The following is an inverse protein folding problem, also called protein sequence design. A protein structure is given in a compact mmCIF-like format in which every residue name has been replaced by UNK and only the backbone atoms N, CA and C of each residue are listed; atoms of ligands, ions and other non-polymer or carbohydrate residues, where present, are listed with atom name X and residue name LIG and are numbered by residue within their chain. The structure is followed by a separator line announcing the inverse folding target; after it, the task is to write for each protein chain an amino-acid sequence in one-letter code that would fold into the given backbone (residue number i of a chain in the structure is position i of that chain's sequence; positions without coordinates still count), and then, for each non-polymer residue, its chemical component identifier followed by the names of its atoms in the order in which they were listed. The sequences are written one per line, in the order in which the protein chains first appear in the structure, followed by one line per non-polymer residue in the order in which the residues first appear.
data_IF_080297106035
#
_entry.id   IF_080297106035
#
_cell.length_a   1.000
_cell.length_b   1.000
_cell.length_c   1.000
_cell.angle_alpha   90.00
_cell.angle_beta   90.00
_cell.angle_gamma   90.00
#
_symmetry.space_group_name_H-M   'P 1'
#
loop_
_entity.id
_entity.type
_entity.pdbx_description
1 polymer ?
#
# COMPACT_ATOMS: atom_id res chain seq x y z
N UNK A 1 21.38 -2.59 -16.92
CA UNK A 1 20.38 -3.18 -16.28
C UNK A 1 19.43 -2.79 -16.20
N UNK A 2 18.25 -3.00 -17.28
CA UNK A 2 16.73 -2.39 -16.78
C UNK A 2 16.54 -2.58 -15.31
N UNK A 3 15.94 -1.70 -15.08
CA UNK A 3 15.76 -1.70 -13.35
C UNK A 3 13.90 -2.36 -13.97
N UNK A 4 13.66 -3.72 -13.10
CA UNK A 4 12.13 -4.20 -13.57
C UNK A 4 11.36 -3.28 -12.66
N UNK A 5 10.27 -2.91 -12.51
CA UNK A 5 9.15 -1.98 -12.09
C UNK A 5 8.26 -3.52 -11.84
N UNK A 6 7.67 -3.02 -10.98
CA UNK A 6 6.81 -4.45 -9.89
C UNK A 6 5.60 -3.34 -9.29
N UNK A 7 5.39 -2.20 -9.66
CA UNK A 7 4.19 -1.84 -9.06
C UNK A 7 2.88 -2.61 -9.83
N UNK A 8 1.40 -2.42 -9.02
CA UNK A 8 0.61 -2.69 -9.62
C UNK A 8 -0.20 -1.81 -10.41
N UNK A 9 -0.65 -2.72 -11.88
CA UNK A 9 -1.40 -1.64 -12.35
C UNK A 9 -3.30 -2.11 -12.47
N UNK A 10 -4.15 -1.13 -12.97
CA UNK A 10 -5.23 -1.02 -12.88
C UNK A 10 -5.51 -2.87 -13.82
N UNK A 11 -4.82 -3.29 -14.64
CA UNK A 11 -5.15 -4.12 -15.42
C UNK A 11 -4.75 -5.67 -15.16
N UNK A 12 -3.41 -5.37 -14.24
CA UNK A 12 -3.02 -6.25 -13.50
C UNK A 12 -3.93 -6.51 -12.06
N UNK A 13 -4.75 -5.89 -11.48
CA UNK A 13 -5.87 -6.20 -10.42
C UNK A 13 -7.14 -6.83 -11.04
N UNK A 14 -7.16 -6.72 -12.42
CA UNK A 14 -8.08 -8.01 -12.96
C UNK A 14 -8.37 -9.25 -13.81
N UNK A 15 -6.60 -9.29 -14.11
CA UNK A 15 -6.07 -10.89 -14.05
C UNK A 15 -5.75 -11.25 -12.83
N UNK A 16 -6.36 -11.67 -11.77
CA UNK A 16 -6.06 -11.84 -10.51
C UNK A 16 -6.00 -13.43 -10.37
N UNK A 17 -6.97 -14.04 -11.63
CA UNK A 17 -7.31 -15.15 -12.05
C UNK A 17 -5.99 -16.20 -12.02
N UNK A 18 -4.70 -15.60 -12.51
CA UNK A 18 -3.31 -16.01 -12.69
C UNK A 18 -2.35 -16.27 -11.47
N UNK A 19 -3.00 -16.04 -10.60
CA UNK A 19 -2.55 -15.63 -9.35
C UNK A 19 -2.42 -16.87 -8.60
N UNK A 20 -1.53 -17.26 -7.73
CA UNK A 20 -1.07 -18.31 -6.87
C UNK A 20 -2.23 -18.04 -6.31
N UNK A 21 -3.33 -19.29 -5.03
CA UNK A 21 -3.98 -18.83 -4.30
C UNK A 21 -4.01 -18.45 -2.84
N UNK A 22 -2.55 -18.41 -2.40
CA UNK A 22 -2.05 -17.59 -1.22
C UNK A 22 -2.04 -15.82 -2.01
N UNK A 23 -1.80 -15.29 -2.96
CA UNK A 23 -2.31 -14.10 -3.50
C UNK A 23 -3.50 -13.99 -3.44
N UNK A 24 -3.93 -14.62 -3.97
CA UNK A 24 -5.71 -14.02 -3.99
C UNK A 24 -6.51 -14.02 -2.90
N UNK A 25 -5.83 -14.81 -2.48
CA UNK A 25 -6.23 -14.68 -0.46
C UNK A 25 -5.49 -13.47 0.22
N UNK A 26 -4.56 -13.62 0.04
CA UNK A 26 -4.57 -11.64 0.78
C UNK A 26 -4.78 -10.20 -0.04
N UNK A 27 -4.55 -10.70 -1.66
CA UNK A 27 -5.84 -9.49 -2.43
C UNK A 27 -6.95 -9.53 -1.63
N UNK A 28 -8.23 -10.23 -1.30
CA UNK A 28 -9.01 -10.85 -1.27
C UNK A 28 -9.19 -9.63 0.71
N UNK A 29 -8.11 -9.92 1.34
CA UNK A 29 -8.21 -8.31 2.84
C UNK A 29 -7.67 -7.48 2.20
N UNK A 30 -7.43 -6.89 1.25
CA UNK A 30 -6.89 -5.21 1.08
C UNK A 30 -7.68 -4.65 0.25
N UNK A 31 -8.33 -3.08 0.77
CA UNK A 31 -9.37 -2.27 -0.02
C UNK A 31 -8.45 -2.32 -1.67
N UNK A 32 -9.56 -2.25 -2.82
CA UNK A 32 -9.16 -1.69 -3.63
C UNK A 32 -8.35 -0.38 -3.99
N UNK A 33 -7.03 -0.18 -4.24
CA UNK A 33 -7.25 1.19 -4.71
C UNK A 33 -7.28 1.79 -5.78
N UNK A 34 -7.71 0.84 -6.94
CA UNK A 34 -8.15 1.78 -8.41
C UNK A 34 -9.81 1.81 -7.86
N UNK A 35 -10.41 2.06 -7.23
CA UNK A 35 -11.74 1.83 -6.89
C UNK A 35 -11.86 3.64 -6.28
N UNK A 36 -12.59 3.86 -6.93
CA UNK A 36 -12.63 5.85 -6.29
C UNK A 36 -13.93 6.09 -5.85
N UNK A 37 -15.02 5.12 -6.00
CA UNK A 37 -16.16 5.36 -5.09
C UNK A 37 -16.05 4.77 -3.65
N UNK A 38 -16.54 6.02 -2.90
CA UNK A 38 -16.45 5.92 -1.66
C UNK A 38 -17.23 5.24 -0.59
N UNK A 39 -17.97 4.19 -0.96
CA UNK A 39 -19.04 3.27 -0.90
C UNK A 39 -18.39 2.33 0.18
N UNK A 40 -19.14 1.78 1.15
CA UNK A 40 -19.22 0.60 1.94
C UNK A 40 -19.65 -0.69 0.87
N UNK A 41 -19.09 -0.81 -0.21
CA UNK A 41 -19.33 -1.74 -1.27
C UNK A 41 -18.45 -2.75 -1.65
N UNK A 42 -18.61 -3.92 -2.28
CA UNK A 42 -17.67 -4.82 -2.71
C UNK A 42 -16.79 -4.56 -3.95
N UNK A 43 -17.42 -3.58 -4.86
CA UNK A 43 -17.22 -3.40 -6.41
C UNK A 43 -16.32 -4.15 -6.54
N UNK A 44 -15.32 -3.56 -7.44
CA UNK A 44 -14.51 -4.70 -8.28
C UNK A 44 -14.07 -5.51 -7.59
N UNK A 45 -14.45 -5.80 -6.28
CA UNK A 45 -13.53 -6.86 -5.27
C UNK A 45 -14.64 -7.93 -5.30
N UNK A 46 -15.69 -8.32 -5.77
CA UNK A 46 -16.64 -9.19 -5.93
C UNK A 46 -15.88 -10.64 -6.62
N UNK A 47 -15.19 -10.85 -8.20
CA UNK A 47 -14.89 -11.77 -7.92
C UNK A 47 -13.62 -12.50 -7.60
N UNK A 48 -13.49 -11.29 -6.65
CA UNK A 48 -11.58 -12.06 -5.56
C UNK A 48 -12.30 -12.45 -5.13
N UNK A 49 -13.58 -11.49 -4.36
CA UNK A 49 -14.12 -12.64 -2.99
C UNK A 49 -14.69 -13.84 -3.35
N UNK A 50 -15.29 -14.32 -4.61
CA UNK A 50 -15.78 -14.92 -4.71
C UNK A 50 -14.99 -16.34 -5.24
N UNK A 51 -13.37 -15.75 -5.84
CA UNK A 51 -12.58 -17.05 -5.37
C UNK A 51 -12.07 -17.56 -4.07
N UNK A 52 -11.80 -16.29 -3.09
CA UNK A 52 -11.79 -16.57 -1.89
C UNK A 52 -12.80 -17.66 -1.72
N UNK A 53 -14.03 -17.34 -1.52
CA UNK A 53 -14.95 -18.37 -1.61
C UNK A 53 -14.78 -19.61 -1.46
N UNK A 54 -14.49 -19.82 -2.83
CA UNK A 54 -13.97 -21.23 -3.52
C UNK A 54 -12.68 -21.76 -2.66
N UNK A 55 -11.74 -20.91 -2.29
CA UNK A 55 -10.57 -21.65 -1.48
C UNK A 55 -10.59 -21.59 -0.19
N UNK A 56 -11.05 -20.97 0.73
CA UNK A 56 -11.30 -21.15 1.97
C UNK A 56 -12.65 -21.27 2.91
N UNK A 57 -13.88 -20.86 1.69
CA UNK A 57 -15.62 -21.42 2.54
C UNK A 57 -15.58 -20.08 2.19
N UNK A 58 -17.27 -19.60 2.56
CA UNK A 58 -17.38 -18.19 2.66
C UNK A 58 -17.60 -17.48 3.76
N UNK A 59 -17.83 -18.62 4.84
CA UNK A 59 -17.73 -17.87 6.26
C UNK A 59 -16.83 -17.92 6.64
N UNK A 60 -15.33 -17.76 6.38
CA UNK A 60 -14.37 -16.83 6.27
C UNK A 60 -14.20 -15.68 5.74
N UNK A 61 -14.58 -15.82 4.30
CA UNK A 61 -14.92 -14.77 3.81
C UNK A 61 -15.97 -13.65 4.17
N UNK A 62 -16.66 -13.92 4.83
CA UNK A 62 -17.94 -13.20 5.44
C UNK A 62 -17.23 -12.15 6.56
N UNK A 63 -16.01 -12.91 7.57
CA UNK A 63 -15.21 -11.74 8.63
C UNK A 63 -14.36 -10.71 7.89
N UNK A 64 -14.67 -11.03 6.65
CA UNK A 64 -13.65 -9.37 5.83
C UNK A 64 -15.30 -8.28 5.78
N UNK A 65 -14.70 -7.04 5.78
CA UNK A 65 -15.09 -6.18 5.54
C UNK A 65 -15.52 -5.67 3.97
N UNK A 66 -16.36 -5.62 3.44
CA UNK A 66 -17.15 -5.61 1.63
C UNK A 66 -16.21 -4.90 1.61
N UNK A 67 -15.64 -3.52 1.98
CA UNK A 67 -14.48 -2.89 1.49
C UNK A 67 -13.24 -3.29 1.29
N UNK A 68 -12.40 -4.21 2.26
CA UNK A 68 -11.49 -4.63 2.83
C UNK A 68 -10.73 -3.85 3.88
N UNK A 69 -9.58 -3.63 4.34
CA UNK A 69 -8.72 -3.01 5.15
C UNK A 69 -7.55 -2.19 4.91
N UNK A 70 -7.33 -1.08 4.77
CA UNK A 70 -6.41 -0.03 4.27
C UNK A 70 -5.32 -0.93 5.12
N UNK A 71 -4.39 -0.11 3.48
CA UNK A 71 -2.82 -0.38 4.43
C UNK A 71 -2.04 -0.01 5.71
N UNK A 72 -2.23 1.00 6.01
CA UNK A 72 -2.06 1.52 7.55
C UNK A 72 -2.50 0.85 8.78
N UNK A 73 -3.89 0.34 8.42
CA UNK A 73 -4.11 -0.68 9.89
C UNK A 73 -3.65 -1.62 9.77
N UNK A 74 -3.78 -2.33 8.28
CA UNK A 74 -2.83 -3.87 8.73
C UNK A 74 -1.53 -3.79 8.75
N UNK A 75 -0.87 -2.59 8.51
CA UNK A 75 0.55 -2.62 8.61
C UNK A 75 0.74 -2.60 10.27
N UNK A 76 -0.05 -1.43 11.18
CA UNK A 76 -0.50 -1.33 12.74
C UNK A 76 -0.97 -2.89 13.08
N UNK A 77 -1.67 -3.64 12.62
CA UNK A 77 -2.41 -4.63 13.24
C UNK A 77 -1.27 -6.17 13.19
N UNK A 78 -0.27 -5.59 12.07
CA UNK A 78 0.81 -6.83 11.69
C UNK A 78 2.04 -6.58 12.11
N UNK A 79 2.64 -5.37 12.31
CA UNK A 79 3.26 -5.17 13.39
C UNK A 79 3.99 -5.81 13.96
N UNK A 80 5.58 -6.59 14.52
CA UNK A 80 6.22 -7.66 14.72
C UNK A 80 5.50 -8.51 15.40
N UNK A 81 4.83 -9.00 14.10
CA UNK A 81 4.30 -10.63 14.48
C UNK A 81 4.33 -11.09 12.74
N UNK A 82 4.36 -12.61 13.22
CA UNK A 82 4.28 -13.75 12.03
C UNK A 82 3.85 -12.96 10.56
N UNK A 83 2.83 -12.32 10.88
CA UNK A 83 2.01 -11.72 10.05
C UNK A 83 2.38 -10.40 8.97
N UNK A 84 3.34 -10.09 9.28
CA UNK A 84 3.97 -9.04 8.60
C UNK A 84 3.80 -8.85 6.89
N UNK A 85 4.02 -10.02 6.36
CA UNK A 85 3.47 -10.19 4.91
C UNK A 85 2.72 -9.76 4.54
N UNK A 86 1.60 -9.73 5.14
CA UNK A 86 0.20 -9.25 5.12
C UNK A 86 0.02 -7.60 4.75
N UNK A 87 1.08 -7.37 5.38
CA UNK A 87 0.92 -5.43 5.36
C UNK A 87 1.62 -4.89 4.63
N UNK A 88 2.92 -5.85 4.05
CA UNK A 88 4.17 -5.14 2.99
C UNK A 88 3.31 -5.54 1.55
N UNK A 89 2.28 -6.78 1.45
CA UNK A 89 1.73 -7.12 0.24
C UNK A 89 0.43 -5.97 0.02
N UNK A 90 -0.02 -5.49 1.28
CA UNK A 90 -1.66 -4.51 1.27
C UNK A 90 -0.49 -2.62 0.95
N UNK A 91 0.52 -2.75 1.28
CA UNK A 91 0.99 -1.26 1.00
C UNK A 91 1.89 -1.35 -0.42
N UNK A 92 2.09 -2.50 -1.09
CA UNK A 92 2.60 -2.86 -2.44
C UNK A 92 1.48 -2.76 -3.68
N UNK A 93 0.09 -3.08 -2.99
CA UNK A 93 -0.71 -3.53 -3.85
C UNK A 93 -0.84 -1.49 -3.68
N UNK A 94 -0.76 -1.03 -2.87
CA UNK A 94 -1.68 0.51 -2.73
C UNK A 94 -0.99 1.69 -3.24
N UNK A 95 1.12 1.20 -3.59
CA UNK A 95 1.81 1.92 -4.19
C UNK A 95 2.34 2.98 -3.03
N UNK A 96 2.39 2.29 -1.66
CA UNK A 96 2.68 2.99 -0.49
C UNK A 96 4.07 2.41 0.29
N UNK A 97 4.60 1.57 -0.23
CA UNK A 97 5.84 0.86 0.16
C UNK A 97 7.03 1.87 0.48
N UNK A 98 7.32 3.31 -0.19
CA UNK A 98 8.16 4.12 -0.26
C UNK A 98 9.49 3.23 -0.71
N UNK A 99 9.39 2.74 -2.07
CA UNK A 99 10.37 1.47 -2.37
C UNK A 99 10.44 1.84 -3.94
N UNK A 100 10.77 2.75 -5.00
CA UNK A 100 10.44 3.58 -6.04
C UNK A 100 10.04 1.10 -7.15
N UNK A 101 10.44 0.36 -6.79
CA UNK A 101 10.44 -0.52 -7.72
C UNK A 101 9.30 -1.07 -7.18
N UNK A 102 9.05 -1.14 -6.47
CA UNK A 102 7.18 -1.77 -6.19
C UNK A 102 6.42 -0.19 -5.93
N UNK A 103 6.64 0.53 -5.94
CA UNK A 103 5.42 1.61 -6.27
C UNK A 103 5.50 1.86 -7.33
N UNK A 104 5.70 1.53 -8.53
CA UNK A 104 6.10 2.33 -10.01
C UNK A 104 5.77 1.55 -10.60
N UNK A 105 4.80 1.75 -12.10
CA UNK A 105 5.20 1.27 -13.39
C UNK A 105 5.68 1.86 -14.32
N UNK A 106 5.74 1.19 -15.49
CA UNK A 106 6.02 1.45 -16.79
C UNK A 106 4.83 2.75 -17.06
N UNK A 107 3.51 2.54 -16.97
CA UNK A 107 2.76 3.46 -17.09
C UNK A 107 2.81 4.44 -16.38
N UNK A 108 2.96 4.71 -14.86
CA UNK A 108 3.18 5.35 -14.16
C UNK A 108 4.55 6.47 -14.51
N UNK A 109 5.56 6.22 -14.60
CA UNK A 109 7.14 6.36 -15.26
C UNK A 109 7.36 6.38 -16.88
N UNK A 110 7.30 7.42 -17.33
CA UNK A 110 7.51 7.02 -19.20
C UNK A 110 9.12 7.16 -19.00
N UNK A 111 9.37 7.60 -20.50
CA UNK A 111 10.60 7.46 -20.41
C UNK A 111 11.75 7.71 -19.48
N UNK A 112 12.69 6.91 -18.85
CA UNK A 112 13.12 7.16 -17.84
C UNK A 112 14.67 7.84 -17.92
N UNK A 113 14.81 9.28 -17.28
CA UNK A 113 15.91 9.92 -17.11
C UNK A 113 16.54 9.13 -15.90
N UNK A 114 17.41 8.57 -16.68
CA UNK A 114 18.80 7.48 -15.53
C UNK A 114 19.71 8.72 -16.05
N UNK A 115 20.00 8.85 -14.05
CA UNK A 115 21.02 9.38 -13.61
C UNK A 115 21.51 9.02 -12.51
N UNK A 116 22.82 9.01 -12.03
CA UNK A 116 23.54 8.66 -11.01
C UNK A 116 22.74 8.58 -9.74
N UNK A 117 22.03 9.71 -9.29
CA UNK A 117 21.79 9.63 -8.37
C UNK A 117 20.31 8.51 -7.88
N UNK A 118 19.59 8.45 -9.32
CA UNK A 118 18.46 7.30 -9.10
C UNK A 118 19.18 5.66 -9.18
N UNK A 119 20.28 5.83 -10.14
CA UNK A 119 20.80 4.07 -10.07
C UNK A 119 21.21 4.17 -8.45
N UNK A 120 21.53 4.97 -7.63
CA UNK A 120 22.73 5.42 -6.52
C UNK A 120 21.10 4.67 -5.49
N UNK A 121 20.14 4.97 -5.61
CA UNK A 121 18.86 5.12 -4.69
C UNK A 121 18.31 4.06 -4.83
N UNK A 122 18.01 3.52 -6.40
CA UNK A 122 17.41 1.86 -6.85
C UNK A 122 18.72 0.91 -6.13
N UNK A 123 20.01 0.74 -6.30
CA UNK A 123 21.08 0.48 -5.87
C UNK A 123 20.61 0.15 -4.15
N UNK A 124 20.51 1.19 -3.47
CA UNK A 124 20.35 1.40 -1.99
C UNK A 124 18.99 0.50 -1.76
N UNK A 125 17.78 0.55 -2.64
CA UNK A 125 16.64 0.11 -2.07
C UNK A 125 16.45 -1.06 -2.59
N UNK A 126 17.80 -1.68 -2.99
CA UNK A 126 17.36 -3.43 -4.12
C UNK A 126 17.49 -4.59 -2.37
N UNK A 127 18.34 -4.07 -1.33
CA UNK A 127 18.27 -5.55 -0.37
C UNK A 127 16.67 -5.55 0.36
N UNK A 128 16.13 -4.13 0.39
CA UNK A 128 14.78 -4.03 1.05
C UNK A 128 13.34 -4.75 0.27
N UNK A 129 13.28 -4.26 -0.93
CA UNK A 129 12.85 -4.72 -2.27
C UNK A 129 12.96 -6.17 -2.16
N UNK A 130 13.85 -6.87 -1.90
CA UNK A 130 13.84 -8.32 -2.04
C UNK A 130 13.73 -8.65 -0.51
N UNK A 131 13.44 -8.21 0.62
CA UNK A 131 13.09 -8.73 1.92
C UNK A 131 11.87 -8.79 1.68
N UNK A 132 10.88 -7.47 1.64
CA UNK A 132 9.54 -7.58 1.50
C UNK A 132 9.16 -8.45 0.27
N UNK A 133 9.64 -8.77 -0.63
CA UNK A 133 9.10 -9.84 -1.32
C UNK A 133 9.48 -11.33 -1.04
N UNK A 134 10.39 -11.61 -0.20
CA UNK A 134 10.51 -12.68 0.49
C UNK A 134 9.53 -12.89 2.12
N UNK A 135 9.01 -12.04 2.32
CA UNK A 135 8.09 -11.54 3.32
C UNK A 135 6.61 -11.88 2.48
N UNK A 136 6.22 -11.09 1.54
CA UNK A 136 5.44 -11.41 0.42
C UNK A 136 4.94 -13.04 0.23
N UNK A 137 6.17 -13.36 -0.43
CA UNK A 137 6.16 -14.92 -0.64
C UNK A 137 6.08 -16.39 0.71
N UNK A 138 6.53 -15.80 1.15
CA UNK A 138 7.02 -16.54 2.35
C UNK A 138 5.29 -16.59 2.88
N UNK A 139 4.49 -15.44 3.09
CA UNK A 139 3.29 -15.22 3.53
C UNK A 139 2.06 -15.90 2.69
N UNK A 140 2.22 -15.59 1.29
CA UNK A 140 1.32 -16.38 0.43
C UNK A 140 1.52 -18.17 0.14
N UNK A 141 2.17 -18.78 0.64
CA UNK A 141 3.20 -20.06 0.78
C UNK A 141 2.38 -20.66 1.99
N UNK A 142 3.06 -19.87 3.10
CA UNK A 142 1.92 -19.98 4.50
C UNK A 142 0.82 -20.37 4.27
N UNK A 143 -0.28 -19.21 3.74
CA UNK A 143 -1.92 -19.37 3.53
C UNK A 143 -1.87 -20.80 2.36
N UNK A 144 -1.36 -21.01 1.41
CA UNK A 144 -1.45 -22.50 0.53
C UNK A 144 -1.06 -23.60 0.94
N UNK A 145 -0.28 -23.63 2.59
CA UNK A 145 -0.09 -24.77 3.03
C UNK A 145 -1.08 -25.32 3.31
N UNK A 146 -2.28 -24.77 4.02
CA UNK A 146 -3.59 -24.97 4.57
C UNK A 146 -4.45 -24.16 4.31
N UNK A 147 -5.00 -24.03 3.25
CA UNK A 147 -5.54 -22.37 3.19
C UNK A 147 -6.51 -22.11 4.19
N UNK A 148 -7.62 -22.95 4.12
CA UNK A 148 -8.82 -22.61 5.64
C UNK A 148 -8.29 -22.58 6.45
N UNK A 149 -7.76 -23.72 7.25
CA UNK A 149 -6.96 -23.24 8.99
C UNK A 149 -5.92 -21.94 9.10
N UNK A 150 -5.09 -22.07 7.87
CA UNK A 150 -4.07 -20.58 8.11
C UNK A 150 -4.92 -19.54 7.92
N UNK A 151 -5.84 -19.45 7.06
CA UNK A 151 -6.65 -18.41 6.78
C UNK A 151 -7.60 -17.68 8.24
N UNK A 152 -8.06 -18.74 8.68
CA UNK A 152 -8.87 -18.79 9.94
C UNK A 152 -7.97 -18.27 11.17
N UNK A 153 -6.68 -18.79 11.17
CA UNK A 153 -5.79 -18.81 12.08
C UNK A 153 -5.26 -16.83 11.55
N UNK A 154 -5.13 -16.67 10.30
CA UNK A 154 -4.88 -14.79 10.26
C UNK A 154 -5.98 -14.19 10.21
N UNK A 155 -7.53 -14.54 10.54
CA UNK A 155 -9.04 -13.63 10.74
C UNK A 155 -8.76 -13.64 12.51
N UNK A 156 -8.45 -14.62 13.05
CA UNK A 156 -8.58 -14.40 14.22
C UNK A 156 -7.68 -13.60 14.54
N UNK A 157 -6.61 -13.55 14.48
CA UNK A 157 -5.10 -12.07 14.26
C UNK A 157 -6.10 -10.92 14.24
N UNK A 158 -6.55 -10.55 13.20
CA UNK A 158 -6.98 -9.50 12.67
C UNK A 158 -8.03 -9.04 12.89
N UNK A 159 -9.11 -9.85 12.80
CA UNK A 159 -10.64 -9.23 13.30
C UNK A 159 -10.60 -8.23 14.82
N UNK A 160 -9.96 -9.23 15.55
CA UNK A 160 -10.03 -8.35 16.98
C UNK A 160 -9.55 -6.86 17.20
N UNK A 161 -8.17 -6.73 16.27
CA UNK A 161 -7.92 -5.87 16.32
C UNK A 161 -8.39 -4.80 15.06
N UNK A 162 -8.73 -4.97 14.30
CA UNK A 162 -9.92 -3.89 13.13
C UNK A 162 -10.57 -3.56 13.71
N UNK A 163 -11.16 -2.52 13.73
CA UNK A 163 -12.27 -1.96 13.68
C UNK A 163 -13.17 -2.46 12.21
N UNK A 164 -14.51 -2.70 12.48
CA UNK A 164 -15.41 -2.51 11.05
C UNK A 164 -15.33 -1.09 10.66
N UNK A 165 -14.56 -0.09 11.24
CA UNK A 165 -14.71 0.80 11.25
C UNK A 165 -13.24 1.40 10.64
N UNK A 166 -13.25 1.93 9.45
CA UNK A 166 -12.76 2.72 9.17
C UNK A 166 -11.98 3.46 7.70
N UNK A 167 -10.63 2.98 7.57
CA UNK A 167 -9.89 3.95 7.71
C UNK A 167 -9.35 4.87 6.85
N UNK A 168 -8.98 6.28 7.67
CA UNK A 168 -8.79 7.61 6.54
C UNK A 168 -8.38 7.11 5.09
N UNK A 169 -8.74 7.99 4.27
CA UNK A 169 -8.36 7.95 2.42
C UNK A 169 -6.72 8.00 2.34
N UNK A 170 -6.28 6.99 2.23
CA UNK A 170 -4.63 7.24 2.13
C UNK A 170 -4.81 8.03 1.23
N UNK A 171 -3.91 8.98 1.63
CA UNK A 171 -3.36 10.10 0.41
C UNK A 171 -2.18 9.85 -0.49
N UNK A 172 -2.61 10.46 -2.03
CA UNK A 172 -1.96 9.66 -2.89
C UNK A 172 -0.48 10.53 -2.96
N UNK A 173 -0.31 9.82 -3.74
CA UNK A 173 1.92 9.94 -3.59
C UNK A 173 1.36 11.51 -4.53
N UNK A 174 1.12 12.45 -5.00
CA UNK A 174 0.40 13.68 -5.33
C UNK A 174 -0.14 14.27 -4.01
N UNK A 175 -0.97 14.02 -3.29
CA UNK A 175 -1.56 14.52 -2.14
C UNK A 175 -0.18 15.16 -1.33
N UNK A 176 0.34 14.10 -1.19
CA UNK A 176 1.68 13.51 -0.38
C UNK A 176 2.52 15.20 -1.05
N UNK A 177 2.94 14.87 -2.13
CA UNK A 177 4.06 16.00 -2.31
C UNK A 177 3.50 17.61 -2.93
N UNK A 178 2.13 17.42 -2.58
CA UNK A 178 1.31 18.69 -3.01
C UNK A 178 1.70 19.50 -1.30
N UNK A 179 1.01 18.80 -0.45
CA UNK A 179 1.39 18.98 0.44
C UNK A 179 2.74 19.27 1.21
N UNK A 180 3.59 18.52 1.03
CA UNK A 180 5.06 18.87 1.34
C UNK A 180 5.60 20.00 0.19
N UNK A 181 5.16 20.15 -0.75
CA UNK A 181 4.91 21.58 -1.69
C UNK A 181 4.69 22.45 -0.69
N UNK A 182 3.39 22.45 -0.42
CA UNK A 182 2.94 23.83 0.31
C UNK A 182 3.32 24.16 1.76
N UNK A 183 3.77 23.18 2.47
CA UNK A 183 4.84 23.15 3.72
C UNK A 183 6.10 24.10 3.56
N UNK A 184 6.62 23.67 2.22
CA UNK A 184 8.07 24.47 2.01
C UNK A 184 7.67 25.54 1.10
N UNK A 185 6.74 26.15 0.67
CA UNK A 185 6.03 27.45 0.10
C UNK A 185 6.21 27.97 1.93
N UNK A 186 5.24 27.59 2.64
CA UNK A 186 4.81 27.89 3.93
C UNK A 186 5.91 28.00 4.61
N UNK A 187 7.03 27.44 5.18
CA UNK A 187 8.13 27.74 5.58
C UNK A 187 9.23 29.11 5.07
N UNK A 188 9.27 29.25 3.67
CA UNK A 188 9.82 30.11 2.98
C UNK A 188 9.36 31.35 3.25
N UNK A 189 7.67 31.56 3.20
CA UNK A 189 7.44 32.69 3.50
C UNK A 189 7.38 32.95 5.19
N UNK A 190 7.58 31.67 6.14
CA UNK A 190 7.62 32.41 7.48
C UNK A 190 8.86 32.71 7.53
N UNK A 191 10.18 32.41 6.99
CA UNK A 191 11.78 32.96 6.59
C UNK A 191 11.72 34.34 6.27
N UNK A 192 10.80 34.61 5.30
CA UNK A 192 10.85 36.02 4.62
C UNK A 192 9.92 37.05 5.48
N UNK A 193 9.10 36.29 6.61
CA UNK A 193 8.36 37.66 7.43
C UNK A 193 9.46 37.91 8.44
N UNK A 194 10.64 37.69 8.70
CA UNK A 194 11.21 38.13 9.84
C UNK A 194 12.24 38.76 9.15
N UNK A 195 12.69 38.98 8.30
CA UNK A 195 13.59 40.45 7.36
C UNK A 195 13.04 41.54 7.42
N UNK A 196 11.27 41.59 7.51
CA UNK A 196 10.51 42.60 7.35
C UNK A 196 10.11 43.78 8.36
N UNK A 197 10.47 43.42 9.69
CA UNK A 197 10.64 44.10 10.86
C UNK A 197 11.96 44.87 11.81
N UNK A 198 12.32 45.70 11.09
CA UNK A 198 13.22 46.43 11.63
C UNK A 198 12.88 48.00 11.28
N UNK A 199 11.95 48.70 12.10
CA UNK A 199 12.18 49.92 12.51
C UNK A 199 11.81 50.94 11.44
N UNK A 200 10.78 51.61 11.33
CA UNK A 200 10.66 52.80 11.52
C UNK A 200 11.23 53.77 13.05
N UNK A 201 12.31 54.63 13.04
CA UNK A 201 12.40 55.42 13.82
C UNK A 201 11.50 56.58 13.74
N UNK A 202 11.00 57.13 15.19
CA UNK A 202 10.19 58.60 15.27
C UNK A 202 11.45 59.52 15.12
N UNK A 203 11.47 60.77 14.60
CA UNK A 203 11.37 61.80 14.19
C UNK A 203 12.25 62.64 15.55
N UNK A 204 13.25 63.50 14.43
CA UNK A 204 13.58 64.78 14.83
C UNK A 204 13.44 65.50 13.86
#
# INVERSE_FOLDING_TARGET
IPVELAGWEYDSYHEFDNFRPGHVLLLGLVINPFEHDFGDTEGARIPILDECKEIVGPELVARIPARGWDPDVLRTACDDTPYEGVADFAEWLSASTGLWVMDATYEMYGEEIWDREIVDELTRQHPLVRARFDRIGSMGEWLEANPAKNYAELLDHLVPKLSAVGPKIPKTLIEVFADEAAAKVEAEAAQGCHIGRMMHRPGM
#
